data_IF_141854486540
#
_entry.id   IF_141854486540
#
_cell.length_a   1.000
_cell.length_b   1.000
_cell.length_c   1.000
_cell.angle_alpha   90.00
_cell.angle_beta   90.00
_cell.angle_gamma   90.00
#
_symmetry.space_group_name_H-M   'P 1'
#
loop_
_entity.id
_entity.type
_entity.pdbx_description
1 polymer ?
#
# COMPACT_ATOMS: atom_id res chain seq x y z
N UNK A 1 -21.90 -11.95 -10.53
CA UNK A 1 -22.42 -10.46 -10.51
C UNK A 1 -20.88 -9.93 -8.93
N UNK A 2 -20.34 -8.70 -9.50
CA UNK A 2 -19.32 -8.13 -8.86
C UNK A 2 -19.91 -7.06 -8.01
N UNK A 3 -19.75 -7.24 -6.48
CA UNK A 3 -20.40 -6.26 -5.49
C UNK A 3 -18.95 -5.24 -5.72
N UNK A 4 -19.80 -3.94 -6.04
CA UNK A 4 -19.06 -3.12 -5.98
C UNK A 4 -19.43 -2.20 -4.70
N UNK A 5 -18.68 -1.99 -3.51
CA UNK A 5 -18.87 -1.46 -2.04
C UNK A 5 -17.89 -0.12 -1.89
N UNK A 6 -17.83 0.95 -0.98
CA UNK A 6 -17.60 1.58 -0.32
C UNK A 6 -16.80 0.80 1.13
N UNK A 7 -15.45 0.47 1.61
CA UNK A 7 -15.27 0.18 2.35
C UNK A 7 -14.12 1.09 2.97
N UNK A 8 -13.61 0.60 4.42
CA UNK A 8 -12.50 1.20 4.93
C UNK A 8 -11.64 0.08 4.85
N UNK A 9 -10.37 0.27 4.33
CA UNK A 9 -9.06 -0.48 4.11
C UNK A 9 -8.02 -0.23 4.73
N UNK A 10 -7.13 -0.98 5.67
CA UNK A 10 -6.27 -0.73 6.29
C UNK A 10 -4.60 -1.60 5.37
N UNK A 11 -3.84 -1.06 5.14
CA UNK A 11 -3.16 -1.19 3.97
C UNK A 11 -1.83 -1.40 4.75
N UNK A 12 -0.70 -2.26 5.32
CA UNK A 12 0.21 -2.39 5.85
C UNK A 12 0.99 -2.67 4.19
N UNK A 13 2.66 -1.37 4.17
CA UNK A 13 3.41 -1.68 3.63
C UNK A 13 4.81 -1.71 4.49
N UNK A 14 5.56 -3.06 3.80
CA UNK A 14 6.68 -3.16 4.50
C UNK A 14 7.89 -3.04 3.33
N UNK A 15 8.79 -2.04 3.64
CA UNK A 15 9.71 -1.94 2.63
C UNK A 15 11.32 -1.48 3.42
N UNK A 16 12.28 -1.90 2.46
CA UNK A 16 13.51 -2.03 2.75
C UNK A 16 13.68 0.11 2.97
N UNK A 17 14.63 0.19 4.15
CA UNK A 17 15.24 1.51 4.38
C UNK A 17 16.07 1.79 3.29
N UNK A 18 15.94 2.82 2.52
CA UNK A 18 17.08 3.37 1.17
C UNK A 18 18.49 3.15 1.45
N UNK A 19 19.08 3.85 2.75
CA UNK A 19 19.64 4.44 3.26
C UNK A 19 20.47 3.07 4.24
N UNK A 20 19.31 2.07 4.44
CA UNK A 20 19.87 0.39 5.28
C UNK A 20 19.34 -0.62 5.36
N UNK A 21 19.56 -1.37 4.04
CA UNK A 21 18.89 -2.30 3.41
C UNK A 21 18.73 -3.45 3.98
N UNK A 22 19.07 -3.53 5.32
CA UNK A 22 19.05 -4.81 6.35
C UNK A 22 18.11 -4.35 7.09
N UNK A 23 17.26 -2.88 7.33
CA UNK A 23 16.20 -2.65 8.53
C UNK A 23 15.06 -2.59 7.40
N UNK A 24 14.11 -3.60 7.87
CA UNK A 24 12.90 -3.76 7.14
C UNK A 24 11.66 -2.94 8.00
N UNK A 25 11.27 -1.66 7.26
CA UNK A 25 10.12 -0.96 7.92
C UNK A 25 9.01 -1.36 7.24
N UNK A 26 8.06 -0.78 8.51
CA UNK A 26 6.40 -0.83 7.92
C UNK A 26 5.89 0.64 8.73
N UNK A 27 5.13 0.60 7.36
CA UNK A 27 4.15 1.83 7.18
C UNK A 27 2.49 1.12 6.74
N UNK A 28 1.76 1.47 7.81
CA UNK A 28 0.37 1.23 7.92
C UNK A 28 -0.46 3.00 8.15
N UNK A 29 -1.12 2.68 6.56
CA UNK A 29 -2.34 3.75 5.88
C UNK A 29 -3.59 3.28 6.15
N UNK A 30 -4.58 3.69 6.61
CA UNK A 30 -5.97 3.61 6.27
C UNK A 30 -6.87 4.41 5.86
N UNK A 31 -7.27 3.70 4.80
CA UNK A 31 -8.18 5.21 3.92
C UNK A 31 -9.54 4.34 4.05
N UNK A 32 -10.62 5.68 3.53
CA UNK A 32 -11.74 4.71 2.11
C UNK A 32 -11.12 4.01 1.36
N UNK A 33 -11.54 3.66 0.42
CA UNK A 33 -11.89 2.55 -1.06
C UNK A 33 -12.76 2.14 -1.43
N UNK A 34 -12.86 1.78 -2.35
CA UNK A 34 -14.23 1.03 -3.32
C UNK A 34 -13.68 -0.71 -3.78
N UNK A 35 -13.93 -1.74 -3.23
CA UNK A 35 -14.07 -3.11 -3.52
C UNK A 35 -14.89 -3.38 -4.61
N UNK A 36 -14.15 -4.72 -5.40
CA UNK A 36 -12.88 -5.32 -5.22
C UNK A 36 -11.80 -4.04 -5.46
N UNK A 37 -11.81 -3.19 -6.51
CA UNK A 37 -10.50 -2.49 -7.41
C UNK A 37 -9.70 -2.01 -6.08
N UNK A 38 -9.68 -1.28 -5.12
CA UNK A 38 -9.08 -0.34 -4.34
C UNK A 38 -8.09 0.57 -5.26
N UNK A 39 -9.16 1.62 -5.96
CA UNK A 39 -8.40 2.82 -6.63
C UNK A 39 -7.09 3.53 -5.93
N UNK A 40 -7.64 3.75 -4.47
CA UNK A 40 -7.26 4.56 -3.86
C UNK A 40 -5.46 4.05 -3.20
N UNK A 41 -5.82 3.12 -3.25
CA UNK A 41 -4.43 1.79 -2.40
C UNK A 41 -3.54 1.78 -4.11
N UNK A 42 -4.46 1.67 -5.18
CA UNK A 42 -3.65 1.82 -6.27
C UNK A 42 -2.89 2.97 -6.46
N UNK A 43 -3.31 4.11 -6.53
CA UNK A 43 -2.78 5.23 -6.77
C UNK A 43 -1.66 5.41 -5.74
N UNK A 44 -1.91 5.09 -4.45
CA UNK A 44 -0.61 5.40 -3.37
C UNK A 44 0.29 4.58 -3.68
N UNK A 45 0.48 2.93 -3.98
CA UNK A 45 1.54 2.15 -4.47
C UNK A 45 2.25 2.67 -5.85
N UNK A 46 1.54 3.25 -6.93
CA UNK A 46 1.78 3.83 -8.07
C UNK A 46 2.67 4.96 -7.67
N UNK A 47 1.73 5.85 -6.88
CA UNK A 47 3.59 6.86 -6.78
C UNK A 47 4.39 6.90 -5.59
N UNK A 48 4.07 5.42 -4.93
CA UNK A 48 5.32 4.81 -3.91
C UNK A 48 6.29 4.76 -4.74
N UNK A 49 6.21 3.44 -5.88
CA UNK A 49 6.73 2.95 -7.00
C UNK A 49 7.92 4.08 -7.83
N UNK A 50 6.89 4.92 -8.35
CA UNK A 50 7.56 5.79 -9.57
C UNK A 50 8.61 6.57 -8.20
N UNK A 51 8.00 7.97 -6.96
CA UNK A 51 8.67 8.41 -6.43
C UNK A 51 9.35 8.48 -4.99
N UNK A 52 9.57 7.37 -5.02
CA UNK A 52 10.16 6.64 -3.52
C UNK A 52 11.19 5.55 -4.05
N UNK A 53 12.56 6.42 -3.12
CA UNK A 53 13.17 5.02 -3.53
C UNK A 53 13.47 4.05 -2.56
N UNK A 54 12.49 3.98 -1.28
CA UNK A 54 12.63 2.74 -0.65
C UNK A 54 11.69 1.76 -1.31
N UNK A 55 11.90 0.75 -1.67
CA UNK A 55 12.03 -0.98 -2.38
C UNK A 55 11.06 -1.45 -1.58
N UNK A 56 9.82 -1.74 -1.80
CA UNK A 56 8.39 -2.13 -1.16
C UNK A 56 9.32 -3.83 -1.10
N UNK A 57 8.83 -4.41 -0.01
CA UNK A 57 9.11 -6.34 -0.21
C UNK A 57 7.62 -7.02 -0.15
N UNK A 58 6.32 -6.42 0.56
CA UNK A 58 5.59 -7.10 1.14
C UNK A 58 4.60 -6.04 1.19
N UNK A 59 3.40 -6.25 0.79
CA UNK A 59 1.91 -5.11 1.05
C UNK A 59 0.79 -6.47 1.56
N UNK A 60 0.37 -5.90 2.61
CA UNK A 60 -1.00 -6.79 2.97
C UNK A 60 -2.31 -5.58 2.91
N UNK A 61 -3.08 -6.12 2.68
CA UNK A 61 -4.83 -5.40 2.94
C UNK A 61 -5.69 -6.15 3.65
N UNK A 62 -6.02 -5.18 4.69
CA UNK A 62 -7.67 -5.89 5.40
C UNK A 62 -8.44 -4.98 5.06
#
# INVERSE_FOLDING_TARGET
MIIIKNTIVTVNVFYWRPDAQHILQQFVWQTDDIRPEYPRVHKFLNYWHDNIEAVIEEIEIY
#
